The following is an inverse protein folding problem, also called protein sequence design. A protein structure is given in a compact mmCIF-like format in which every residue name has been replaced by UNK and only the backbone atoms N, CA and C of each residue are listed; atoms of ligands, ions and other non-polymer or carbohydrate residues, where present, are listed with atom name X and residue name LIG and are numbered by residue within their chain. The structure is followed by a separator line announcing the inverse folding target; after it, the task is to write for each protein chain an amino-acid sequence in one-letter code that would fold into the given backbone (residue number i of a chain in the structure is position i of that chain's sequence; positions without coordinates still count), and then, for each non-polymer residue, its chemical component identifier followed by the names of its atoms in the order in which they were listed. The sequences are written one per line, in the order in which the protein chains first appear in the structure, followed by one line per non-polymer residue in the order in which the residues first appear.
data_IF_665453839902
#
_entry.id   IF_665453839902
#
_cell.length_a   1.000
_cell.length_b   1.000
_cell.length_c   1.000
_cell.angle_alpha   90.00
_cell.angle_beta   90.00
_cell.angle_gamma   90.00
#
_symmetry.space_group_name_H-M   'P 1'
#
loop_
_entity.id
_entity.type
_entity.pdbx_description
1 polymer ?
#
# COMPACT_ATOMS: atom_id res chain seq x y z
N UNK A 1 2.02 -7.14 -10.86
CA UNK A 1 1.00 -8.17 -11.25
C UNK A 1 -0.34 -6.82 -11.89
N UNK A 2 -1.64 -7.16 -12.54
CA UNK A 2 -2.06 -6.22 -12.51
C UNK A 2 -3.47 -6.10 -12.06
N UNK A 3 -4.93 -5.68 -12.34
CA UNK A 3 -5.71 -5.15 -11.69
C UNK A 3 -6.88 -6.46 -12.36
N UNK A 4 -6.32 -7.36 -13.45
CA UNK A 4 -7.00 -8.51 -14.29
C UNK A 4 -6.50 -9.84 -13.08
N UNK A 5 -5.47 -9.99 -12.25
CA UNK A 5 -4.80 -11.10 -11.69
C UNK A 5 -4.99 -10.73 -10.30
N UNK A 6 -4.87 -9.58 -9.27
CA UNK A 6 -5.20 -8.90 -8.14
C UNK A 6 -6.32 -8.16 -7.97
N UNK A 7 -7.10 -7.50 -8.90
CA UNK A 7 -8.72 -6.77 -8.45
C UNK A 7 -8.51 -5.61 -7.28
N UNK A 8 -7.35 -5.70 -6.32
CA UNK A 8 -7.64 -4.82 -5.67
C UNK A 8 -6.34 -3.51 -5.20
N UNK A 9 -5.22 -3.89 -6.16
CA UNK A 9 -4.25 -3.20 -6.69
C UNK A 9 -3.35 -2.19 -5.15
N UNK A 10 -3.28 -3.18 -4.06
CA UNK A 10 -3.39 -2.70 -3.07
C UNK A 10 -1.92 -3.28 -1.95
N UNK A 11 -0.98 -2.36 -2.16
CA UNK A 11 0.25 -2.76 -1.98
C UNK A 11 0.19 -3.22 -0.61
N UNK A 12 -0.69 -2.40 0.62
CA UNK A 12 -0.60 -2.68 2.07
C UNK A 12 -1.28 -4.60 1.95
N UNK A 13 -2.02 -5.00 0.83
CA UNK A 13 -2.17 -6.51 1.13
C UNK A 13 -1.50 -7.47 0.35
N UNK A 14 -0.99 -6.97 -0.11
CA UNK A 14 0.14 -8.08 -1.01
C UNK A 14 1.29 -7.59 -0.16
N UNK A 15 2.12 -7.08 0.71
CA UNK A 15 2.97 -6.70 1.56
C UNK A 15 2.75 -8.06 2.67
N UNK A 16 1.17 -8.02 3.15
CA UNK A 16 0.85 -9.07 4.22
C UNK A 16 0.79 -9.96 4.06
N UNK A 17 0.23 -10.56 2.34
CA UNK A 17 0.22 -11.92 1.98
C UNK A 17 1.32 -12.45 1.41
N UNK A 18 1.94 -11.52 1.12
CA UNK A 18 4.51 -12.19 0.95
C UNK A 18 4.30 -12.60 2.43
N UNK A 19 4.15 -11.70 3.46
CA UNK A 19 4.40 -12.00 4.95
C UNK A 19 4.31 -13.76 5.10
N UNK A 20 2.44 -13.51 5.10
CA UNK A 20 1.97 -14.90 5.12
C UNK A 20 1.94 -15.89 4.40
N UNK A 21 2.18 -16.01 3.38
CA UNK A 21 2.72 -17.11 2.21
C UNK A 21 4.27 -17.37 3.43
N UNK A 22 5.08 -16.94 3.43
CA UNK A 22 7.06 -16.98 4.16
C UNK A 22 6.07 -17.67 4.93
N UNK A 23 5.56 -17.31 5.98
CA UNK A 23 5.27 -17.99 7.62
C UNK A 23 4.62 -19.17 6.78
N UNK A 24 3.55 -19.71 6.30
CA UNK A 24 3.05 -20.90 5.66
C UNK A 24 3.80 -21.83 5.06
N UNK A 25 5.31 -20.99 4.26
CA UNK A 25 5.70 -22.00 3.72
C UNK A 25 7.37 -22.53 4.68
N UNK A 26 7.63 -21.76 4.94
CA UNK A 26 8.69 -21.73 5.72
C UNK A 26 9.15 -21.32 7.87
N UNK A 27 7.55 -21.46 7.86
CA UNK A 27 7.12 -21.30 9.57
C UNK A 27 7.47 -19.93 9.94
N UNK A 28 6.95 -19.86 11.77
CA UNK A 28 6.62 -18.72 11.33
C UNK A 28 7.44 -17.41 11.79
N UNK A 29 8.46 -17.83 11.93
CA UNK A 29 9.43 -16.78 12.03
C UNK A 29 10.23 -16.40 10.48
N UNK A 30 10.08 -16.78 9.28
CA UNK A 30 10.59 -16.52 8.41
C UNK A 30 10.37 -15.27 7.82
N UNK A 31 9.10 -14.75 8.41
CA UNK A 31 9.05 -13.47 7.63
C UNK A 31 8.21 -12.54 8.96
N UNK A 32 8.48 -11.34 8.76
CA UNK A 32 8.13 -10.51 9.79
C UNK A 32 7.16 -9.24 9.20
N UNK A 33 6.19 -8.30 10.00
CA UNK A 33 6.01 -6.85 9.29
C UNK A 33 7.47 -5.80 9.02
N UNK A 34 8.51 -6.20 9.72
CA UNK A 34 9.48 -5.11 9.38
C UNK A 34 10.61 -5.86 7.81
N UNK A 35 10.19 -7.01 7.85
CA UNK A 35 10.56 -7.40 6.81
C UNK A 35 10.03 -7.23 5.36
N UNK A 36 8.07 -7.43 5.35
CA UNK A 36 7.40 -6.96 4.48
C UNK A 36 7.48 -5.53 4.07
N UNK A 37 7.55 -4.59 5.16
CA UNK A 37 8.12 -3.38 5.12
C UNK A 37 9.03 -2.49 4.10
N UNK A 38 10.49 -3.80 5.15
CA UNK A 38 11.41 -3.42 4.20
C UNK A 38 11.50 -3.78 2.50
N UNK A 39 10.96 -4.70 2.21
CA UNK A 39 10.67 -5.18 1.10
C UNK A 39 9.98 -4.32 -0.17
N UNK A 40 8.85 -3.77 0.57
CA UNK A 40 7.68 -2.89 -0.01
C UNK A 40 8.43 -1.40 -0.25
N UNK A 41 9.53 -1.11 0.52
CA UNK A 41 9.97 0.25 0.56
C UNK A 41 11.45 0.47 0.19
N UNK A 42 12.60 -0.06 0.86
CA UNK A 42 13.98 0.13 0.20
C UNK A 42 14.61 -0.81 -0.79
N UNK A 43 13.77 -2.04 -0.31
CA UNK A 43 13.83 -3.22 -1.42
C UNK A 43 13.55 -3.24 -2.69
N UNK A 44 12.05 -2.49 -3.27
CA UNK A 44 11.17 -1.97 -4.17
C UNK A 44 12.35 -0.71 -4.91
N UNK A 45 13.08 -0.27 -3.68
CA UNK A 45 13.80 0.98 -4.45
C UNK A 45 15.15 0.10 -5.25
N UNK A 46 15.42 -0.84 -4.47
CA UNK A 46 16.86 -1.26 -4.96
C UNK A 46 16.33 -1.89 -6.53
N UNK A 47 15.15 -3.07 -6.64
CA UNK A 47 14.88 -3.29 -7.56
C UNK A 47 14.84 -2.23 -9.08
N UNK A 48 14.49 -0.88 -8.55
CA UNK A 48 14.30 0.10 -9.60
C UNK A 48 16.07 1.08 -9.70
N UNK A 49 16.45 0.86 -8.66
CA UNK A 49 17.96 1.47 -9.40
C UNK A 49 18.15 2.52 -8.56
N UNK A 50 17.04 3.11 -7.18
CA UNK A 50 16.74 4.04 -6.80
C UNK A 50 17.25 4.19 -5.22
N UNK A 51 18.10 2.86 -5.22
CA UNK A 51 18.32 3.07 -3.96
C UNK A 51 19.50 4.43 -2.82
N UNK A 52 18.45 4.99 -2.18
CA UNK A 52 19.16 6.31 -1.15
C UNK A 52 18.05 7.33 -1.93
N UNK A 53 17.57 7.49 -3.32
CA UNK A 53 16.72 8.48 -3.48
C UNK A 53 15.08 8.31 -2.84
N UNK A 54 14.74 7.18 -3.36
CA UNK A 54 13.56 6.63 -2.69
C UNK A 54 13.50 5.46 -1.53
N UNK A 55 12.05 5.49 -0.51
CA UNK A 55 11.71 4.15 0.05
C UNK A 55 12.66 4.32 1.52
N UNK A 56 13.33 5.59 1.95
CA UNK A 56 13.70 6.06 3.11
C UNK A 56 13.26 7.26 3.70
N UNK A 57 12.96 7.58 4.70
CA UNK A 57 13.29 8.34 5.33
C UNK A 57 14.10 9.12 5.95
N UNK A 58 15.04 9.71 5.06
CA UNK A 58 16.69 10.48 5.00
C UNK A 58 16.27 11.54 4.89
N UNK A 59 17.48 12.64 5.24
CA UNK A 59 17.49 13.93 4.32
C UNK A 59 18.37 13.47 3.52
N UNK A 60 18.11 14.27 2.37
CA UNK A 60 18.14 13.79 0.96
C UNK A 60 17.35 13.12 -0.13
N UNK A 61 16.58 12.68 0.85
CA UNK A 61 15.51 11.42 0.24
C UNK A 61 14.65 12.07 -0.30
N UNK A 62 13.43 11.76 -1.66
CA UNK A 62 12.73 12.23 -1.81
C UNK A 62 11.28 12.45 -0.68
N UNK A 63 10.73 13.40 -0.99
CA UNK A 63 9.51 13.52 -0.14
C UNK A 63 8.54 12.66 -0.42
N UNK A 64 8.62 11.40 -0.64
CA UNK A 64 7.24 10.59 -0.38
C UNK A 64 7.07 9.93 0.68
N UNK A 65 6.20 9.99 1.60
CA UNK A 65 5.40 9.55 2.54
C UNK A 65 4.02 8.72 2.78
N UNK A 66 3.71 7.56 3.30
CA UNK A 66 2.45 7.76 3.48
C UNK A 66 2.11 6.87 4.99
N UNK A 67 1.11 7.83 5.32
CA UNK A 67 0.25 7.66 6.94
C UNK A 67 -0.63 6.55 7.46
N UNK A 68 -0.85 5.68 8.29
CA UNK A 68 -1.71 5.19 8.60
C UNK A 68 -2.01 5.59 9.80
N UNK A 69 -3.20 5.50 10.24
CA UNK A 69 -4.08 6.08 11.26
C UNK A 69 -4.07 4.43 12.19
N UNK A 70 -3.21 4.72 13.75
CA UNK A 70 -3.22 3.14 14.45
C UNK A 70 -3.94 3.35 15.62
N UNK A 71 -5.20 4.51 15.65
CA UNK A 71 -6.60 4.11 16.28
C UNK A 71 -7.46 3.31 16.06
N UNK A 72 -8.40 2.78 16.93
CA UNK A 72 -9.39 2.04 17.39
C UNK A 72 -9.68 0.92 17.49
N UNK A 73 -10.34 0.32 17.27
CA UNK A 73 -10.77 -0.83 18.47
C UNK A 73 -9.54 -1.88 17.98
N UNK A 74 -9.46 -2.55 16.56
CA UNK A 74 -8.19 -3.18 15.96
C UNK A 74 -6.74 -3.25 16.73
N UNK A 75 -6.80 -1.99 17.17
CA UNK A 75 -5.20 -2.04 17.17
C UNK A 75 -5.24 -2.29 19.38
N UNK A 76 -6.08 -2.58 19.58
CA UNK A 76 -6.41 -2.54 21.18
C UNK A 76 -5.69 -3.87 21.56
N UNK A 77 -4.54 -3.56 22.52
CA UNK A 77 -3.41 -4.59 22.54
C UNK A 77 -2.64 -4.97 21.63
N UNK A 78 -2.74 -4.40 20.55
CA UNK A 78 -1.36 -4.59 19.30
C UNK A 78 -0.52 -3.99 19.34
N UNK A 79 -0.40 -3.04 20.21
CA UNK A 79 0.34 -1.56 20.20
C UNK A 79 1.73 -2.08 20.69
N UNK A 80 2.11 -3.02 21.01
CA UNK A 80 3.41 -3.25 21.30
C UNK A 80 4.43 -2.74 20.40
N UNK A 81 4.72 -3.11 19.31
CA UNK A 81 5.42 -2.94 18.01
C UNK A 81 4.53 -2.24 16.98
N UNK A 82 4.33 -0.72 16.81
CA UNK A 82 3.56 -0.48 15.73
C UNK A 82 3.56 -1.28 14.13
N UNK A 83 4.54 -0.99 14.00
CA UNK A 83 5.07 -1.87 12.61
C UNK A 83 4.15 -3.20 12.05
N UNK A 84 4.13 -4.33 13.49
CA UNK A 84 3.38 -5.06 13.22
C UNK A 84 1.86 -4.93 13.51
N UNK A 85 1.28 -4.14 14.80
CA UNK A 85 0.14 -3.27 14.41
C UNK A 85 -0.42 -3.09 13.11
N UNK A 86 0.70 -2.60 12.87
CA UNK A 86 -0.21 -2.09 11.59
C UNK A 86 -0.28 -3.38 10.22
N UNK A 87 0.75 -4.09 10.12
CA UNK A 87 0.41 -4.93 8.95
C UNK A 87 -0.26 -6.01 9.12
N UNK A 88 -0.27 -6.55 10.39
CA UNK A 88 -1.23 -7.48 10.87
C UNK A 88 -2.85 -6.97 11.26
N UNK A 89 -2.95 -5.98 11.20
CA UNK A 89 -4.76 -5.34 12.05
C UNK A 89 -4.89 -4.30 10.80
N UNK A 90 -4.54 -3.68 10.21
CA UNK A 90 -4.57 -2.95 9.09
C UNK A 90 -4.93 -1.43 9.70
N UNK A 91 -5.35 -0.67 9.07
CA UNK A 91 -6.34 -0.36 8.05
C UNK A 91 -5.42 -1.23 6.34
N UNK A 92 -6.09 -1.13 5.64
CA UNK A 92 -5.02 -1.59 4.36
C UNK A 92 -5.37 -0.33 3.53
N UNK A 93 -6.12 0.96 3.60
CA UNK A 93 -6.09 2.19 3.28
C UNK A 93 -5.57 3.14 3.99
N UNK A 94 -4.57 3.78 3.26
CA UNK A 94 -4.00 4.97 3.65
C UNK A 94 -4.81 6.66 4.59
N UNK A 95 -4.20 6.85 4.91
CA UNK A 95 -4.13 7.94 5.82
C UNK A 95 -4.42 9.14 4.56
N UNK A 96 -3.15 9.42 4.79
CA UNK A 96 -2.03 10.22 3.91
C UNK A 96 -0.86 9.95 3.30
N UNK A 97 -1.22 10.08 1.52
CA UNK A 97 0.19 10.07 0.84
C UNK A 97 0.59 11.45 0.21
N UNK A 98 2.08 11.52 0.45
CA UNK A 98 2.79 12.60 0.45
C UNK A 98 3.39 12.12 -0.85
N UNK A 99 3.45 12.62 -2.41
CA UNK A 99 4.87 12.22 -3.24
C UNK A 99 5.01 13.46 -3.80
N UNK A 100 6.95 13.97 -3.67
CA UNK A 100 7.79 14.98 -4.35
C UNK A 100 6.85 15.86 -2.76
N UNK A 101 6.51 15.42 -1.41
CA UNK A 101 6.72 16.82 -1.12
C UNK A 101 5.10 17.49 -0.91
N UNK A 102 3.71 16.73 -2.00
CA UNK A 102 2.55 17.40 -2.30
C UNK A 102 1.79 16.20 -1.50
N UNK A 103 0.63 16.39 -1.05
CA UNK A 103 -0.29 15.61 -0.62
C UNK A 103 -1.55 15.06 -2.06
N UNK A 104 -1.32 13.49 -2.29
CA UNK A 104 -1.93 13.27 -3.13
C UNK A 104 -3.35 12.51 -2.68
N UNK A 105 -3.19 11.82 -1.30
CA UNK A 105 -4.41 11.62 -0.19
C UNK A 105 -4.12 12.25 0.91
N UNK A 106 -5.25 12.90 1.33
CA UNK A 106 -5.36 13.76 2.14
C UNK A 106 -6.64 12.75 3.28
N UNK A 107 -6.78 12.78 4.98
CA UNK A 107 -7.95 12.06 5.55
C UNK A 107 -8.41 10.88 4.52
N UNK A 108 -7.66 10.53 4.27
CA UNK A 108 -8.49 8.30 3.45
C UNK A 108 -9.10 9.29 2.10
N UNK A 109 -8.88 10.70 1.64
CA UNK A 109 -9.62 10.92 0.11
C UNK A 109 -8.56 11.37 -0.76
N UNK A 110 -8.57 11.17 -1.81
CA UNK A 110 -7.80 11.71 -3.41
C UNK A 110 -7.96 13.01 -3.21
N UNK A 111 -6.73 13.70 -3.48
CA UNK A 111 -6.69 15.39 -3.45
C UNK A 111 -7.24 16.04 -4.73
N UNK A 112 -6.90 15.15 -5.97
CA UNK A 112 -7.39 15.39 -7.46
C UNK A 112 -9.21 15.80 -7.63
N UNK A 113 -9.29 16.60 -7.86
CA UNK A 113 -10.59 17.00 -8.55
C UNK A 113 -11.32 15.80 -9.90
N UNK A 114 -10.24 15.41 -10.57
CA UNK A 114 -10.86 14.44 -11.46
C UNK A 114 -11.28 12.85 -11.13
N UNK A 115 -11.20 12.79 -9.55
CA UNK A 115 -11.77 11.36 -9.30
C UNK A 115 -13.60 10.90 -10.03
N UNK A 116 -13.90 11.94 -9.89
CA UNK A 116 -15.67 11.49 -10.43
C UNK A 116 -15.47 11.75 -11.93
N UNK A 117 -14.94 12.78 -12.97
CA UNK A 117 -14.87 12.01 -14.11
C UNK A 117 -13.49 11.01 -14.30
N UNK A 118 -13.11 10.68 -14.27
CA UNK A 118 -12.22 9.23 -13.81
C UNK A 118 -13.21 8.04 -13.94
N UNK A 119 -13.69 8.38 -12.58
CA UNK A 119 -15.26 7.11 -12.15
C UNK A 119 -15.79 6.60 -13.36
N UNK A 120 -16.53 7.93 -14.08
CA UNK A 120 -17.36 8.09 -14.72
C UNK A 120 -17.09 7.46 -16.37
N UNK A 121 -15.57 7.67 -16.99
CA UNK A 121 -14.98 7.57 -17.66
C UNK A 121 -14.44 5.69 -17.78
N UNK A 122 -14.54 5.40 -16.87
CA UNK A 122 -14.31 4.04 -16.15
C UNK A 122 -15.45 3.29 -16.07
N UNK A 123 -16.58 3.44 -15.56
CA UNK A 123 -17.34 2.90 -15.85
C UNK A 123 -18.37 2.93 -17.30
N UNK A 124 -18.08 3.78 -18.23
CA UNK A 124 -18.68 4.05 -19.33
C UNK A 124 -17.68 2.88 -20.24
N UNK A 125 -16.78 2.65 -19.72
CA UNK A 125 -15.68 2.09 -20.81
C UNK A 125 -15.78 0.39 -20.50
N UNK A 126 -15.65 0.23 -19.22
CA UNK A 126 -15.85 -1.12 -18.90
C UNK A 126 -17.39 -1.79 -19.20
N UNK A 127 -18.37 -1.08 -19.37
CA UNK A 127 -19.58 -1.45 -19.75
C UNK A 127 -19.73 -1.71 -21.21
N UNK A 128 -18.66 -0.92 -21.91
CA UNK A 128 -19.11 -1.30 -23.32
C UNK A 128 -17.91 -2.20 -23.38
N UNK A 129 -17.02 -2.73 -22.78
CA UNK A 129 -16.08 -4.14 -23.41
C UNK A 129 -16.90 -5.17 -22.56
N UNK A 130 -17.94 -4.98 -21.71
CA UNK A 130 -18.47 -5.96 -21.14
C UNK A 130 -19.59 -6.91 -22.02
N UNK A 131 -19.81 -5.42 -22.73
CA UNK A 131 -20.82 -6.02 -23.86
C UNK A 131 -20.96 -6.95 -24.71
N UNK A 132 -19.26 -6.78 -25.23
CA UNK A 132 -18.83 -8.02 -26.14
C UNK A 132 -18.64 -9.14 -25.46
N UNK A 133 -18.72 -9.71 -24.44
CA UNK A 133 -18.83 -10.85 -23.90
C UNK A 133 -19.77 -11.38 -23.65
N UNK A 134 -21.02 -11.08 -23.89
CA UNK A 134 -22.13 -11.55 -24.32
C UNK A 134 -22.83 -11.78 -25.80
#
# INVERSE_FOLDING_TARGET
DGSSSADSASLWLEARQAMLLAKMRNGAVAADARMALEVATVGGAGCLGRIGEIGSLQAGAVGDVAVWDLSGIQFTGAIADPVEAWLRCGPASVRDTVVHGRFVVRGGQLVTRRTGEMMTAHRRLSARMQSWVG
#
